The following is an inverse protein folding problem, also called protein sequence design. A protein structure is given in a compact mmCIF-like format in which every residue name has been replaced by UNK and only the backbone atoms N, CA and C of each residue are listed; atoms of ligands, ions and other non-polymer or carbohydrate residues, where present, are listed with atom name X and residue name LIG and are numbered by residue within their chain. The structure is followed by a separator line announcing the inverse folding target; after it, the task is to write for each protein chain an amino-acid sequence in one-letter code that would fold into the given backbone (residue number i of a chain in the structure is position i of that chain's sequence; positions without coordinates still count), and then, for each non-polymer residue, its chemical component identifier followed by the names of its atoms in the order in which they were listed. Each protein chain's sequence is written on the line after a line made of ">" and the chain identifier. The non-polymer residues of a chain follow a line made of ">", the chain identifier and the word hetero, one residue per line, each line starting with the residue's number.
data_IF_501404963119
#
_entry.id   IF_501404963119
#
_cell.length_a   1.000
_cell.length_b   1.000
_cell.length_c   1.000
_cell.angle_alpha   90.00
_cell.angle_beta   90.00
_cell.angle_gamma   90.00
#
_symmetry.space_group_name_H-M   'P 1'
#
loop_
_entity.id
_entity.type
_entity.pdbx_description
1 polymer ?
#
# COMPACT_ATOMS: atom_id res chain seq x y z
N UNK A 1 -9.92 -17.89 -8.88
CA UNK A 1 -11.23 -17.13 -9.61
C UNK A 1 -11.07 -16.20 -7.95
N UNK A 2 -10.37 -16.40 -6.58
CA UNK A 2 -11.27 -15.46 -5.82
C UNK A 2 -9.67 -14.60 -6.05
N UNK A 3 -8.59 -15.36 -5.67
CA UNK A 3 -7.02 -13.99 -5.84
C UNK A 3 -7.63 -12.82 -6.76
N UNK A 4 -7.79 -13.23 -7.72
CA UNK A 4 -8.22 -12.17 -8.74
C UNK A 4 -9.06 -10.68 -7.79
N UNK A 5 -10.29 -11.65 -7.06
CA UNK A 5 -11.03 -10.74 -6.95
C UNK A 5 -10.70 -9.87 -5.48
N UNK A 6 -9.82 -10.57 -4.87
CA UNK A 6 -9.21 -9.74 -3.60
C UNK A 6 -8.29 -8.80 -3.85
N UNK A 7 -7.53 -9.46 -5.57
CA UNK A 7 -6.78 -8.45 -5.67
C UNK A 7 -7.80 -6.85 -6.01
N UNK A 8 -8.66 -7.35 -6.99
CA UNK A 8 -9.48 -5.83 -7.12
C UNK A 8 -10.60 -5.82 -6.12
N UNK A 9 -10.86 -6.38 -4.98
CA UNK A 9 -11.20 -5.29 -3.73
C UNK A 9 -10.37 -4.32 -2.70
N UNK A 10 -9.32 -4.89 -3.07
CA UNK A 10 -8.10 -4.24 -2.07
C UNK A 10 -7.72 -3.22 -2.98
N UNK A 11 -7.73 -2.87 -4.48
CA UNK A 11 -7.63 -1.65 -5.26
C UNK A 11 -8.85 -0.92 -4.92
N UNK A 12 -10.34 -1.71 -5.03
CA UNK A 12 -11.25 -0.46 -5.04
C UNK A 12 -10.71 0.04 -3.66
N UNK A 13 -10.89 -0.65 -2.37
CA UNK A 13 -10.18 -0.16 -1.28
C UNK A 13 -9.54 1.05 -0.96
N UNK A 14 -8.16 1.05 -1.86
CA UNK A 14 -7.60 1.78 -1.81
C UNK A 14 -7.77 3.34 -2.56
N UNK A 15 -8.67 2.99 -3.65
CA UNK A 15 -9.01 4.04 -4.65
C UNK A 15 -9.77 4.66 -3.55
N UNK A 16 -10.86 4.18 -3.06
CA UNK A 16 -12.01 4.68 -2.49
C UNK A 16 -11.08 5.69 -1.27
N UNK A 17 -10.36 5.09 -0.74
CA UNK A 17 -9.71 6.06 0.54
C UNK A 17 -8.91 7.18 -0.09
N UNK A 18 -8.42 7.16 -1.40
CA UNK A 18 -8.21 8.38 -2.32
C UNK A 18 -8.99 9.68 -2.83
N UNK A 19 -10.25 8.88 -3.03
CA UNK A 19 -11.07 9.77 -3.80
C UNK A 19 -12.02 10.34 -2.32
N UNK A 20 -12.42 9.72 -1.04
CA UNK A 20 -13.28 9.94 0.12
C UNK A 20 -12.48 10.28 0.84
N UNK A 21 -12.41 11.94 1.65
CA UNK A 21 -11.96 12.16 2.90
C UNK A 21 -12.34 11.30 3.95
N UNK A 22 -13.61 10.84 4.33
CA UNK A 22 -13.97 10.09 5.60
C UNK A 22 -13.39 8.69 5.39
N UNK A 23 -13.34 7.85 4.11
CA UNK A 23 -12.76 7.00 4.30
C UNK A 23 -11.46 7.11 4.40
N UNK A 24 -10.67 7.77 4.30
CA UNK A 24 -9.19 8.38 4.60
C UNK A 24 -9.09 8.69 5.74
N UNK A 25 -9.92 9.25 6.68
CA UNK A 25 -9.89 9.88 8.13
C UNK A 25 -10.43 8.29 8.58
N UNK A 26 -10.84 7.56 8.63
CA UNK A 26 -10.85 6.00 8.78
C UNK A 26 -9.67 5.13 9.19
N UNK A 27 -8.92 5.53 7.73
CA UNK A 27 -7.67 4.77 7.41
C UNK A 27 -6.45 5.74 8.76
N UNK A 28 -6.44 6.71 8.78
CA UNK A 28 -5.64 7.67 9.22
C UNK A 28 -6.05 7.39 11.20
N UNK A 29 -7.14 7.26 11.64
CA UNK A 29 -7.74 6.98 13.03
C UNK A 29 -7.14 5.38 13.18
N UNK A 30 -6.86 4.67 11.90
CA UNK A 30 -6.14 3.40 12.23
C UNK A 30 -4.58 3.15 11.88
N UNK A 31 -4.18 4.41 11.52
CA UNK A 31 -2.31 4.13 11.62
C UNK A 31 -2.31 3.64 10.59
N UNK A 32 -3.08 3.59 9.31
CA UNK A 32 -2.98 3.40 8.25
C UNK A 32 -2.52 4.18 7.11
N UNK A 33 -3.22 5.71 7.24
CA UNK A 33 -2.35 6.40 6.92
C UNK A 33 -1.90 7.83 7.84
N UNK A 34 -1.53 9.08 7.07
CA UNK A 34 -1.77 10.32 7.64
C UNK A 34 -1.38 11.10 7.21
N UNK A 35 -1.80 12.49 7.61
CA UNK A 35 -1.89 13.59 6.75
C UNK A 35 -0.33 14.42 7.40
N UNK A 36 0.34 14.85 6.37
CA UNK A 36 1.56 15.29 6.97
C UNK A 36 2.10 16.87 6.16
N UNK A 37 2.60 17.69 7.08
CA UNK A 37 3.08 19.23 6.41
C UNK A 37 4.93 19.02 6.29
N UNK A 38 5.23 19.03 5.14
CA UNK A 38 6.52 19.17 4.37
C UNK A 38 7.48 20.54 5.65
N UNK A 39 8.37 20.07 6.53
CA UNK A 39 8.98 21.18 7.01
C UNK A 39 10.17 21.84 6.76
N UNK A 40 11.18 20.48 6.06
CA UNK A 40 12.11 20.70 5.29
C UNK A 40 12.10 19.45 4.12
N UNK A 41 12.84 19.86 2.94
CA UNK A 41 13.52 19.25 2.06
C UNK A 41 15.14 19.15 1.85
N UNK A 42 15.71 17.92 1.98
CA UNK A 42 17.00 17.83 2.03
C UNK A 42 17.59 17.11 0.47
N UNK A 43 17.77 17.29 -0.30
CA UNK A 43 18.32 16.65 -1.43
C UNK A 43 19.65 15.77 -0.94
N UNK A 44 19.06 14.53 -1.48
CA UNK A 44 19.86 13.29 -0.86
C UNK A 44 20.14 12.74 -2.27
N UNK A 45 21.29 11.53 -2.76
CA UNK A 45 21.70 10.83 -3.85
C UNK A 45 22.11 9.22 -3.40
N UNK A 46 21.39 8.41 -4.12
CA UNK A 46 22.21 6.95 -3.87
C UNK A 46 23.82 7.08 -4.20
N UNK A 47 24.73 6.08 -3.34
CA UNK A 47 25.81 5.89 -3.46
C UNK A 47 26.18 5.11 -4.43
N UNK A 48 26.34 5.41 -5.84
CA UNK A 48 26.27 4.56 -7.02
C UNK A 48 26.79 4.71 -7.98
N UNK A 49 27.51 4.32 -8.89
CA UNK A 49 28.43 5.23 -10.53
C UNK A 49 27.20 6.03 -11.06
N UNK A 50 25.78 5.96 -11.36
CA UNK A 50 25.11 6.49 -11.75
C UNK A 50 23.99 7.15 -10.16
N UNK A 51 24.02 7.96 -9.53
CA UNK A 51 23.78 8.61 -8.58
C UNK A 51 21.88 8.68 -9.19
N UNK A 52 21.14 7.66 -8.16
CA UNK A 52 19.57 8.72 -8.54
C UNK A 52 19.39 9.21 -7.20
N UNK A 53 18.41 10.45 -7.68
CA UNK A 53 17.99 11.21 -6.19
C UNK A 53 16.87 10.31 -5.36
N UNK A 54 17.49 10.61 -4.39
CA UNK A 54 16.54 10.16 -2.84
C UNK A 54 16.47 11.03 -1.69
N UNK A 55 15.66 12.42 -1.99
CA UNK A 55 15.72 13.20 -1.32
C UNK A 55 14.68 13.08 -0.08
N UNK A 56 14.88 13.71 1.14
CA UNK A 56 14.90 13.45 2.64
C UNK A 56 13.54 14.56 2.99
N UNK A 57 12.18 14.01 3.46
CA UNK A 57 11.35 14.51 3.87
C UNK A 57 11.37 14.81 5.25
N UNK A 58 11.56 15.89 5.95
CA UNK A 58 11.12 16.31 7.38
C UNK A 58 9.38 16.97 7.09
N UNK A 59 8.76 16.01 7.82
CA UNK A 59 7.17 15.86 7.96
C UNK A 59 6.55 16.07 9.13
N UNK A 60 5.75 16.75 9.25
CA UNK A 60 5.10 17.12 11.03
C UNK A 60 3.68 16.45 10.34
N UNK A 61 2.94 15.71 11.65
CA UNK A 61 2.13 14.92 11.45
C UNK A 61 1.26 15.06 13.07
N UNK A 62 -0.05 15.46 13.01
CA UNK A 62 -0.77 15.36 14.19
C UNK A 62 -1.58 13.87 14.46
N UNK A 63 -1.68 12.75 13.55
CA UNK A 63 -1.52 11.18 13.27
C UNK A 63 -0.51 10.69 14.41
N UNK A 64 -1.33 9.16 14.15
CA UNK A 64 -0.67 8.48 14.92
C UNK A 64 0.03 7.01 13.94
N UNK A 65 0.82 7.35 12.79
CA UNK A 65 0.94 6.00 11.59
C UNK A 65 1.73 4.83 12.63
N UNK A 66 0.91 3.80 12.15
CA UNK A 66 2.06 2.64 12.67
C UNK A 66 3.48 2.49 11.71
N UNK A 67 4.48 3.45 12.01
CA UNK A 67 5.34 3.44 11.33
C UNK A 67 6.77 2.63 12.39
N UNK A 68 7.21 1.28 11.24
CA UNK A 68 7.98 0.35 11.67
C UNK A 68 9.61 0.98 10.73
N UNK A 69 10.33 0.63 11.17
CA UNK A 69 11.96 1.11 10.33
C UNK A 69 11.56 0.56 9.05
N UNK A 70 11.83 1.07 8.17
CA UNK A 70 11.59 0.79 6.40
C UNK A 70 10.66 0.57 6.18
N UNK A 71 9.31 0.92 6.90
CA UNK A 71 8.02 0.70 6.15
C UNK A 71 8.07 1.51 5.26
N UNK A 72 7.68 1.27 4.36
CA UNK A 72 7.08 2.23 2.49
C UNK A 72 5.84 2.62 2.95
N UNK A 73 5.83 4.04 2.27
CA UNK A 73 4.57 5.26 2.87
C UNK A 73 4.30 5.77 1.34
N UNK A 74 2.97 5.89 0.45
CA UNK A 74 2.81 6.09 -0.57
C UNK A 74 1.60 7.28 -0.41
N UNK A 75 2.42 8.22 -1.29
CA UNK A 75 1.36 9.57 -1.95
C UNK A 75 0.50 9.73 -3.38
N UNK A 76 -0.13 9.88 -3.76
CA UNK A 76 -1.02 9.91 -4.92
C UNK A 76 -0.09 11.61 -5.96
N UNK A 77 1.11 11.03 -6.66
CA UNK A 77 1.31 11.86 -7.83
C UNK A 77 0.53 11.86 -9.07
N UNK A 78 -0.24 12.48 -9.44
CA UNK A 78 -0.91 13.09 -10.96
C UNK A 78 -1.64 11.36 -11.20
N UNK A 79 -2.59 11.17 -9.86
CA UNK A 79 -3.00 9.33 -10.22
C UNK A 79 -1.74 8.72 -9.81
N UNK A 80 -0.70 8.23 -9.85
CA UNK A 80 -0.12 7.14 -9.40
C UNK A 80 0.22 7.45 -8.33
N UNK A 81 0.90 5.77 -7.33
CA UNK A 81 1.73 5.57 -6.44
C UNK A 81 2.83 6.24 -6.70
N UNK A 82 3.71 7.21 -5.39
CA UNK A 82 4.72 7.56 -5.61
C UNK A 82 5.37 7.05 -4.10
N UNK A 83 6.72 6.30 -3.84
CA UNK A 83 6.80 5.76 -2.86
C UNK A 83 7.76 6.16 -1.89
N UNK A 84 7.78 6.28 -0.61
CA UNK A 84 8.49 6.74 0.37
C UNK A 84 8.94 5.82 1.43
N UNK A 85 10.13 6.11 1.89
CA UNK A 85 10.53 4.84 2.68
C UNK A 85 10.61 5.24 4.48
N UNK A 86 10.02 5.22 5.47
CA UNK A 86 9.73 5.55 6.73
C UNK A 86 11.51 5.32 7.23
N UNK A 87 12.62 7.08 7.81
CA UNK A 87 13.87 6.56 8.26
C UNK A 87 14.29 6.43 9.55
N UNK A 88 13.50 7.87 10.54
CA UNK A 88 13.24 7.70 11.17
C UNK A 88 12.34 9.10 11.86
N UNK A 89 12.18 8.96 13.13
CA UNK A 89 11.59 10.38 14.07
C UNK A 89 12.90 11.05 13.98
N UNK A 90 12.62 12.48 14.09
CA UNK A 90 13.43 13.42 14.77
C UNK A 90 12.84 14.26 16.04
N UNK A 91 14.06 14.13 16.78
CA UNK A 91 14.09 14.55 18.21
C UNK A 91 12.31 15.34 18.46
N UNK A 92 11.76 16.27 17.71
CA UNK A 92 10.79 16.87 17.60
C UNK A 92 9.61 16.45 17.66
N UNK A 93 9.56 14.79 17.36
CA UNK A 93 8.73 13.60 16.88
C UNK A 93 8.53 14.20 14.79
N UNK A 94 8.74 15.20 14.70
CA UNK A 94 8.56 15.09 13.37
C UNK A 94 9.19 13.61 12.53
N UNK A 95 8.32 13.09 11.72
CA UNK A 95 8.82 12.37 10.56
C UNK A 95 10.01 12.37 9.29
N UNK A 96 10.55 10.95 9.66
CA UNK A 96 11.77 11.68 8.35
C UNK A 96 11.42 10.52 7.48
N UNK A 97 11.19 11.11 5.89
CA UNK A 97 10.59 10.04 4.24
C UNK A 97 11.76 10.10 3.56
N UNK A 98 12.20 9.42 2.97
CA UNK A 98 13.11 9.04 1.84
C UNK A 98 12.39 8.57 0.84
N UNK A 99 12.20 10.15 -0.48
CA UNK A 99 11.53 9.45 -1.58
C UNK A 99 12.47 8.75 -2.60
N UNK A 100 11.65 7.37 -3.10
CA UNK A 100 12.09 6.56 -3.74
C UNK A 100 12.05 6.41 -5.07
N UNK A 101 10.57 6.83 -5.79
CA UNK A 101 10.59 7.17 -6.83
C UNK A 101 10.45 8.07 -7.68
N UNK A 102 9.56 7.47 -9.20
CA UNK A 102 8.75 8.72 -9.99
C UNK A 102 9.50 10.12 -10.06
N UNK A 103 10.67 10.54 -9.48
CA UNK A 103 11.63 11.52 -9.89
C UNK A 103 12.33 11.76 -11.21
N UNK A 104 11.45 11.08 -12.46
CA UNK A 104 12.38 10.85 -13.63
C UNK A 104 13.89 10.35 -13.00
N UNK A 105 14.02 9.98 -14.54
CA UNK A 105 15.79 9.35 -15.08
C UNK A 105 16.93 10.20 -14.95
N UNK A 106 17.06 11.05 -14.66
CA UNK A 106 17.94 12.12 -15.14
C UNK A 106 18.65 12.36 -12.96
N UNK A 107 19.64 12.90 -13.00
CA UNK A 107 20.38 13.60 -11.82
C UNK A 107 19.33 14.25 -11.21
N UNK A 108 18.77 15.26 -11.38
CA UNK A 108 17.74 16.24 -11.11
C UNK A 108 16.04 15.68 -10.74
N UNK A 109 15.56 15.92 -10.16
CA UNK A 109 14.26 15.43 -10.10
C UNK A 109 13.50 16.24 -11.36
N UNK A 110 12.50 15.58 -11.54
CA UNK A 110 11.42 15.95 -12.24
C UNK A 110 10.93 17.25 -11.50
N UNK A 111 10.11 18.14 -12.45
CA UNK A 111 9.29 19.23 -11.67
C UNK A 111 8.20 18.72 -10.80
N UNK A 112 8.02 19.26 -9.67
CA UNK A 112 6.42 18.56 -9.27
C UNK A 112 7.03 17.30 -8.86
N UNK A 113 7.39 16.49 -8.86
CA UNK A 113 7.95 14.92 -8.21
C UNK A 113 8.46 14.91 -6.97
N UNK A 114 8.88 15.89 -6.09
CA UNK A 114 9.42 16.05 -5.20
C UNK A 114 8.31 17.18 -4.34
N UNK A 115 7.78 16.80 -3.31
CA UNK A 115 7.07 18.08 -2.47
C UNK A 115 7.83 19.59 -1.88
N UNK A 116 7.18 20.21 -2.15
CA UNK A 116 7.96 21.52 -1.41
C UNK A 116 7.81 22.03 0.24
N UNK A 117 8.16 22.80 0.77
CA UNK A 117 7.73 23.23 1.87
C UNK A 117 6.93 23.82 2.29
N UNK A 118 6.01 23.38 3.16
CA UNK A 118 4.63 24.05 3.32
C UNK A 118 3.46 22.98 2.32
N UNK A 119 3.87 22.25 1.89
CA UNK A 119 2.61 21.15 1.25
C UNK A 119 2.42 20.36 1.84
N UNK A 120 0.76 20.05 2.47
CA UNK A 120 0.39 19.00 3.20
C UNK A 120 -0.08 18.16 2.37
N UNK A 121 0.37 16.76 2.71
CA UNK A 121 0.63 15.51 1.55
C UNK A 121 -0.52 14.56 3.08
N UNK A 122 -1.19 13.94 1.96
CA UNK A 122 -1.77 12.51 2.37
C UNK A 122 -0.48 11.19 1.89
N UNK A 123 -0.48 10.76 2.88
CA UNK A 123 0.78 9.50 2.92
C UNK A 123 -0.33 7.79 3.59
N UNK A 124 -0.26 7.07 2.37
CA UNK A 124 -0.90 6.08 3.22
C UNK A 124 0.11 4.58 3.16
N UNK A 125 -0.18 3.76 4.39
CA UNK A 125 1.01 2.89 4.64
C UNK A 125 0.48 1.34 3.64
N UNK A 126 -0.58 1.42 3.02
CA UNK A 126 -0.82 0.59 1.86
C UNK A 126 -0.87 0.98 0.21
N UNK A 127 -0.38 0.18 -0.70
CA UNK A 127 -0.37 0.34 -1.45
C UNK A 127 -1.22 0.63 -2.84
N UNK A 128 -1.43 1.57 -3.51
CA UNK A 128 -2.96 1.96 -4.49
C UNK A 128 -2.77 0.78 -5.67
N UNK A 129 -1.81 0.08 -5.67
CA UNK A 129 -2.33 -0.53 -7.09
C UNK A 129 -1.78 -2.22 -6.15
N UNK A 130 -2.54 -2.72 -6.10
CA UNK A 130 -1.98 -4.20 -5.11
C UNK A 130 -1.56 -5.38 -6.23
N UNK A 131 -0.19 -5.14 -5.98
CA UNK A 131 0.27 -6.51 -6.80
C UNK A 131 -0.35 -7.69 -6.05
N UNK A 132 -0.53 -8.10 -7.68
CA UNK A 132 -1.25 -9.73 -7.25
C UNK A 132 -0.12 -10.69 -6.52
N UNK A 133 -0.67 -12.02 -5.68
CA UNK A 133 0.02 -12.56 -5.15
C UNK A 133 0.71 -13.85 -5.86
N UNK A 134 1.36 -14.76 -5.30
CA UNK A 134 1.85 -15.95 -6.18
C UNK A 134 0.98 -16.47 -6.61
N UNK A 135 0.38 -17.17 -7.76
CA UNK A 135 -0.57 -18.27 -8.16
C UNK A 135 -0.99 -19.21 -7.52
N UNK A 136 -2.15 -19.31 -6.93
CA UNK A 136 -2.05 -20.50 -5.89
C UNK A 136 -1.69 -21.98 -6.51
N UNK A 137 -1.23 -22.96 -6.00
CA UNK A 137 -0.93 -24.25 -6.59
C UNK A 137 -1.79 -24.64 -7.17
N UNK A 138 -1.59 -25.49 -8.40
CA UNK A 138 -3.04 -26.50 -8.85
C UNK A 138 -3.66 -27.32 -7.97
N UNK A 139 -4.99 -27.73 -8.14
CA UNK A 139 -5.80 -28.20 -7.21
C UNK A 139 -5.11 -29.69 -6.94
N UNK A 140 -4.25 -29.98 -7.66
CA UNK A 140 -3.66 -31.72 -7.13
C UNK A 140 -2.42 -31.36 -6.41
N UNK A 141 -2.32 -30.43 -6.25
CA UNK A 141 -0.82 -29.90 -5.49
C UNK A 141 -0.92 -29.47 -4.34
N UNK A 142 -2.61 -28.88 -3.93
CA UNK A 142 -2.93 -28.43 -2.70
C UNK A 142 -3.31 -29.62 -1.91
N UNK A 143 -2.15 -29.65 -0.17
CA UNK A 143 -2.51 -30.35 0.20
C UNK A 143 -3.88 -30.57 1.09
N UNK A 144 -4.58 -31.61 0.81
CA UNK A 144 -5.86 -32.17 0.55
C UNK A 144 -5.81 -33.00 2.39
N UNK A 145 -6.57 -32.68 3.35
CA UNK A 145 -6.27 -33.33 5.26
C UNK A 145 -7.43 -34.43 4.77
N UNK A 146 -8.50 -34.54 3.88
CA UNK A 146 -9.64 -35.41 3.53
C UNK A 146 -9.97 -35.23 1.92
N UNK A 147 -10.02 -36.48 1.53
CA UNK A 147 -11.00 -36.40 0.15
C UNK A 147 -10.34 -36.22 -1.13
N UNK A 148 -9.10 -36.25 -1.17
CA UNK A 148 -8.57 -35.91 -2.38
C UNK A 148 -8.67 -34.62 -2.99
N UNK A 149 -7.95 -34.34 -4.36
CA UNK A 149 -8.11 -32.75 -4.67
C UNK A 149 -9.83 -33.39 -5.27
N UNK A 150 -10.39 -31.75 -5.65
CA UNK A 150 -11.81 -31.38 -6.23
C UNK A 150 -11.66 -32.32 -7.42
N UNK A 151 -12.39 -33.18 -7.54
CA UNK A 151 -12.75 -34.47 -9.10
C UNK A 151 -13.55 -33.20 -9.58
N UNK A 152 -13.14 -32.56 -11.07
CA UNK A 152 -14.00 -31.85 -12.09
C UNK A 152 -15.15 -32.47 -12.68
N UNK A 153 -15.47 -34.00 -12.46
CA UNK A 153 -16.06 -34.74 -13.25
C UNK A 153 -17.35 -35.02 -12.11
N UNK A 154 -17.02 -35.07 -10.90
CA UNK A 154 -17.98 -34.73 -9.81
C UNK A 154 -19.11 -33.74 -9.83
N UNK A 155 -20.37 -34.46 -10.48
CA UNK A 155 -21.65 -33.23 -10.42
C UNK A 155 -21.80 -33.59 -8.76
N UNK A 156 -21.76 -32.42 -7.85
CA UNK A 156 -22.50 -32.47 -6.51
C UNK A 156 -23.65 -32.52 -6.86
N UNK A 157 -24.37 -33.53 -6.30
CA UNK A 157 -25.79 -33.62 -6.53
C UNK A 157 -26.25 -32.79 -4.49
N UNK A 158 -27.41 -31.85 -4.82
CA UNK A 158 -27.74 -31.93 -3.67
C UNK A 158 -28.10 -32.04 -2.60
N UNK A 159 -27.87 -32.32 -1.22
CA UNK A 159 -28.03 -33.49 -0.15
C UNK A 159 -29.23 -33.50 0.27
N UNK A 160 -29.91 -35.11 -0.01
CA UNK A 160 -31.38 -35.16 -0.24
C UNK A 160 -31.95 -34.41 1.13
N UNK A 161 -33.28 -33.60 0.71
CA UNK A 161 -34.31 -33.35 2.38
C UNK A 161 -33.75 -34.20 3.59
N UNK A 162 -33.54 -33.96 4.30
CA UNK A 162 -33.31 -34.73 5.73
C UNK A 162 -34.58 -34.82 6.48
N UNK A 163 -35.20 -35.16 7.64
CA UNK A 163 -36.48 -34.68 8.34
C UNK A 163 -36.37 -33.78 9.34
N UNK A 164 -35.07 -33.70 9.29
CA UNK A 164 -34.62 -32.05 10.04
C UNK A 164 -35.09 -31.07 9.92
N UNK A 165 -34.84 -30.94 8.23
CA UNK A 165 -34.80 -29.55 7.29
C UNK A 165 -36.43 -29.27 7.39
N UNK A 166 -37.40 -29.95 7.76
CA UNK A 166 -38.74 -29.76 7.41
C UNK A 166 -39.54 -29.20 8.84
N UNK A 167 -39.00 -28.51 9.83
CA UNK A 167 -39.42 -28.12 10.87
C UNK A 167 -39.06 -26.23 10.95
#
# INVERSE_FOLDING_TARGET
>A
KLAAREQAQGQLEAQEALDDPLVLAGRRLAGEAFAAEVVEVTMAWTESKRPAPRPLLTVRTDDRPHLDARVRVYRSLDGKPQAAEFVRYEEDGSLVLRVLDRMGRSKEPAEGSVPEKGERIAWTLFEHDQRGGPKLPDPEETPWTHGGPPRADAVELPDPVTPEDVL
#
